data_IF_062794987309
#
_entry.id   IF_062794987309
#
_cell.length_a   1.000
_cell.length_b   1.000
_cell.length_c   1.000
_cell.angle_alpha   90.00
_cell.angle_beta   90.00
_cell.angle_gamma   90.00
#
_symmetry.space_group_name_H-M   'P 1'
#
loop_
_entity.id
_entity.type
_entity.pdbx_description
1 polymer ?
#
# COMPACT_ATOMS: atom_id res chain seq x y z
N UNK A 1 -42.58 55.40 -9.20
CA UNK A 1 -43.79 53.97 -9.65
C UNK A 1 -43.03 52.57 -9.14
N UNK A 2 -43.96 52.00 -8.53
CA UNK A 2 -43.84 50.69 -8.47
C UNK A 2 -43.75 49.75 -9.61
N UNK A 3 -43.66 48.45 -9.65
CA UNK A 3 -43.47 47.23 -10.16
C UNK A 3 -42.43 46.76 -10.83
N UNK A 4 -42.05 45.23 -10.89
CA UNK A 4 -42.82 44.11 -10.33
C UNK A 4 -42.57 42.93 -10.22
N UNK A 5 -41.84 42.01 -9.63
CA UNK A 5 -41.79 40.77 -9.65
C UNK A 5 -42.62 39.90 -10.31
N UNK A 6 -41.75 38.68 -11.15
CA UNK A 6 -42.39 37.57 -11.53
C UNK A 6 -41.08 36.94 -11.44
N UNK A 7 -41.03 35.61 -10.89
CA UNK A 7 -41.00 33.87 -10.23
C UNK A 7 -41.31 33.01 -11.85
N UNK A 8 -40.20 32.51 -11.99
CA UNK A 8 -40.09 31.45 -12.88
C UNK A 8 -38.91 30.08 -11.86
N UNK A 9 -39.79 29.14 -11.34
CA UNK A 9 -38.96 27.91 -10.70
C UNK A 9 -39.93 26.54 -11.52
N UNK A 10 -38.51 26.18 -11.85
CA UNK A 10 -39.17 24.77 -12.68
C UNK A 10 -38.00 23.75 -12.03
N UNK A 11 -38.44 22.46 -11.91
CA UNK A 11 -37.88 21.20 -10.89
C UNK A 11 -38.57 19.97 -11.80
N UNK A 12 -37.51 19.57 -11.43
CA UNK A 12 -38.05 17.85 -11.32
C UNK A 12 -37.24 17.45 -13.52
N UNK A 13 -36.75 16.34 -13.39
CA UNK A 13 -36.70 14.92 -13.98
C UNK A 13 -35.65 14.48 -13.15
N UNK A 14 -36.46 13.13 -12.67
CA UNK A 14 -36.18 11.96 -11.73
C UNK A 14 -35.59 11.21 -12.40
N UNK A 15 -34.57 10.22 -12.98
CA UNK A 15 -34.50 8.62 -13.42
C UNK A 15 -33.88 7.78 -12.49
N UNK A 16 -34.38 7.04 -11.94
CA UNK A 16 -33.68 6.03 -11.60
C UNK A 16 -33.72 4.76 -12.13
N UNK A 17 -32.69 3.94 -11.98
CA UNK A 17 -32.30 2.88 -12.30
C UNK A 17 -32.30 1.98 -11.32
N UNK A 18 -32.99 1.48 -10.44
CA UNK A 18 -32.83 0.48 -9.72
C UNK A 18 -33.15 -1.29 -10.22
N UNK A 19 -32.15 -1.98 -10.09
CA UNK A 19 -32.09 -3.50 -10.30
C UNK A 19 -31.85 -4.43 -9.45
N UNK A 20 -32.77 -4.14 -8.66
CA UNK A 20 -32.91 -6.07 -7.64
C UNK A 20 -32.68 -6.83 -8.68
N UNK A 21 -32.05 -8.18 -8.00
CA UNK A 21 -31.76 -9.26 -8.31
C UNK A 21 -31.68 -10.22 -6.61
N UNK A 22 -32.65 -10.83 -5.96
CA UNK A 22 -32.19 -11.52 -4.94
C UNK A 22 -31.83 -13.10 -5.44
N UNK A 23 -30.93 -13.66 -5.09
CA UNK A 23 -31.35 -15.06 -4.66
C UNK A 23 -30.07 -15.38 -3.53
N UNK A 24 -30.92 -16.18 -2.43
CA UNK A 24 -29.72 -16.60 -1.39
C UNK A 24 -30.01 -18.38 -1.55
N UNK A 25 -28.70 -18.84 -1.06
CA UNK A 25 -28.81 -19.83 -0.45
C UNK A 25 -27.19 -20.38 0.45
N UNK A 26 -27.74 -20.94 1.31
CA UNK A 26 -26.63 -21.52 2.56
C UNK A 26 -25.75 -22.50 1.99
N UNK A 27 -24.77 -22.62 2.56
CA UNK A 27 -23.95 -23.89 3.25
C UNK A 27 -22.35 -24.33 3.58
N UNK A 28 -21.88 -24.23 4.53
CA UNK A 28 -20.79 -24.76 4.72
C UNK A 28 -20.11 -25.85 4.32
N UNK A 29 -18.76 -25.62 4.56
CA UNK A 29 -17.47 -26.08 5.03
C UNK A 29 -16.98 -27.07 3.40
N UNK A 30 -16.01 -27.31 3.38
CA UNK A 30 -14.67 -28.20 3.57
C UNK A 30 -13.78 -27.76 2.45
N UNK A 31 -12.68 -28.59 3.33
CA UNK A 31 -11.13 -28.58 3.21
C UNK A 31 -11.49 -29.19 1.28
N UNK A 32 -10.55 -28.60 0.18
CA UNK A 32 -9.72 -29.44 -0.32
C UNK A 32 -8.06 -29.44 -0.69
N UNK A 33 -6.99 -30.20 -0.42
CA UNK A 33 -5.90 -30.42 -0.63
C UNK A 33 -5.88 -30.60 -2.09
N UNK A 34 -5.33 -30.21 -2.65
CA UNK A 34 -5.24 -30.84 -4.43
C UNK A 34 -3.90 -31.48 -4.75
N UNK A 35 -3.65 -32.81 -4.54
CA UNK A 35 -2.54 -33.49 -4.54
C UNK A 35 -2.63 -33.57 -5.95
N UNK A 36 -1.35 -33.44 -6.46
CA UNK A 36 -1.15 -33.87 -7.97
C UNK A 36 -0.76 -35.05 -8.70
N UNK A 37 -2.11 -36.04 -8.73
CA UNK A 37 -1.76 -36.65 -9.76
C UNK A 37 -2.00 -37.03 -10.98
N UNK A 38 -0.18 -37.27 -11.73
CA UNK A 38 -0.44 -37.37 -13.24
C UNK A 38 -1.11 -38.61 -13.71
N UNK A 39 -2.35 -38.69 -14.25
CA UNK A 39 -3.36 -39.50 -14.95
C UNK A 39 -2.36 -39.72 -16.07
N UNK A 40 -1.76 -40.98 -16.88
CA UNK A 40 -1.50 -41.02 -17.89
C UNK A 40 -2.10 -42.41 -18.11
N UNK A 41 -3.38 -42.68 -19.11
CA UNK A 41 -3.94 -43.64 -19.13
C UNK A 41 -3.38 -44.13 -20.27
N UNK A 42 -2.21 -45.24 -19.63
CA UNK A 42 -1.64 -46.40 -20.35
C UNK A 42 -2.32 -47.40 -20.65
N UNK A 43 -2.56 -47.43 -22.18
CA UNK A 43 -4.01 -48.68 -22.42
C UNK A 43 -3.67 -49.99 -21.99
N UNK A 44 -3.41 -50.68 -21.64
CA UNK A 44 -4.19 -52.28 -21.11
C UNK A 44 -3.29 -53.35 -22.38
N UNK A 45 -2.10 -52.97 -22.86
CA UNK A 45 -1.81 -53.97 -23.90
C UNK A 45 -0.97 -55.20 -23.58
N UNK A 46 -1.35 -56.48 -24.28
CA UNK A 46 -0.23 -57.18 -23.62
C UNK A 46 0.78 -57.15 -23.30
N UNK A 47 2.02 -56.61 -23.69
CA UNK A 47 3.54 -56.12 -24.24
C UNK A 47 3.04 -55.98 -22.59
N UNK A 48 2.78 -54.79 -22.34
CA UNK A 48 2.93 -53.95 -20.60
C UNK A 48 2.49 -55.05 -19.53
N UNK A 49 1.24 -56.17 -19.79
CA UNK A 49 1.16 -57.17 -19.07
C UNK A 49 2.51 -57.80 -18.81
N UNK A 50 3.26 -58.36 -20.21
CA UNK A 50 4.37 -59.25 -20.05
C UNK A 50 5.14 -58.74 -19.88
N UNK A 51 5.49 -57.23 -19.31
CA UNK A 51 6.56 -56.45 -18.82
C UNK A 51 6.64 -56.46 -17.29
N UNK A 52 5.13 -56.41 -16.98
CA UNK A 52 4.70 -56.45 -15.22
C UNK A 52 5.10 -57.68 -14.78
N UNK A 53 4.66 -58.75 -15.54
CA UNK A 53 5.06 -60.45 -15.39
C UNK A 53 5.91 -60.37 -14.88
N UNK A 54 7.34 -60.31 -15.88
CA UNK A 54 8.47 -60.08 -15.92
C UNK A 54 9.50 -59.47 -14.85
N UNK A 55 8.89 -57.90 -14.26
CA UNK A 55 9.42 -57.61 -13.16
C UNK A 55 9.27 -57.90 -12.15
N UNK A 56 7.78 -58.75 -12.02
CA UNK A 56 7.25 -59.43 -10.66
C UNK A 56 8.30 -60.63 -10.37
N UNK A 57 8.35 -61.80 -11.34
CA UNK A 57 9.36 -62.42 -11.59
C UNK A 57 10.88 -62.58 -10.84
N UNK A 58 11.44 -61.19 -11.80
CA UNK A 58 12.77 -61.01 -10.99
C UNK A 58 12.89 -60.92 -9.22
N UNK A 59 11.61 -59.86 -9.13
CA UNK A 59 11.45 -59.48 -7.45
C UNK A 59 10.84 -60.93 -6.69
N UNK A 60 10.32 -61.49 -7.30
CA UNK A 60 10.30 -63.06 -6.35
C UNK A 60 11.50 -64.00 -6.44
N UNK A 61 12.31 -63.52 -7.24
CA UNK A 61 13.73 -64.63 -7.38
C UNK A 61 14.72 -64.08 -6.49
N UNK A 62 15.02 -62.34 -6.15
CA UNK A 62 15.72 -61.73 -5.58
C UNK A 62 15.21 -62.29 -3.80
N UNK A 63 13.67 -62.29 -4.05
CA UNK A 63 12.83 -62.56 -2.56
C UNK A 63 13.42 -64.08 -2.14
N UNK A 64 13.62 -64.96 -3.25
CA UNK A 64 14.24 -66.50 -3.11
C UNK A 64 15.21 -66.69 -2.40
N UNK A 65 16.34 -65.74 -3.10
CA UNK A 65 17.99 -65.63 -3.21
C UNK A 65 18.43 -64.71 -1.38
N UNK A 66 17.48 -64.05 -1.22
CA UNK A 66 17.31 -63.65 0.23
C UNK A 66 16.66 -64.57 1.48
N UNK A 67 16.10 -65.56 0.76
CA UNK A 67 15.88 -66.65 2.17
C UNK A 67 16.88 -67.74 2.36
N UNK A 68 18.29 -67.52 2.21
CA UNK A 68 19.03 -68.66 3.37
C UNK A 68 19.57 -67.84 4.27
N UNK A 69 19.26 -67.37 5.00
CA UNK A 69 19.75 -67.05 6.39
C UNK A 69 18.90 -67.07 7.67
N UNK A 70 18.62 -68.24 8.40
CA UNK A 70 18.24 -67.40 9.80
C UNK A 70 16.85 -68.66 10.17
N UNK A 71 16.40 -69.64 10.10
CA UNK A 71 15.80 -70.71 11.25
C UNK A 71 14.61 -69.93 11.94
N UNK A 72 13.18 -70.78 12.19
CA UNK A 72 13.14 -71.39 11.89
C UNK A 72 11.22 -71.33 12.22
N UNK A 73 10.08 -72.20 11.84
CA UNK A 73 8.96 -72.32 12.41
C UNK A 73 8.82 -73.12 13.66
N UNK A 74 8.64 -72.73 14.78
CA UNK A 74 7.73 -73.02 15.85
C UNK A 74 6.90 -72.42 16.54
N UNK A 75 5.79 -73.02 16.58
CA UNK A 75 4.66 -72.20 17.78
C UNK A 75 5.51 -72.53 19.42
N UNK A 76 5.44 -71.90 19.87
CA UNK A 76 6.23 -71.53 21.33
C UNK A 76 4.89 -70.92 22.11
N UNK A 77 4.01 -72.04 22.93
CA UNK A 77 3.45 -71.50 24.06
C UNK A 77 4.04 -70.20 25.03
N UNK A 78 3.06 -69.15 25.16
CA UNK A 78 3.08 -68.46 26.07
C UNK A 78 3.69 -68.71 27.60
N UNK A 79 4.19 -69.30 28.15
CA UNK A 79 4.03 -69.41 29.33
C UNK A 79 4.61 -68.47 30.10
N UNK A 80 3.90 -67.89 31.11
CA UNK A 80 3.53 -66.61 32.00
C UNK A 80 3.74 -66.73 33.15
N UNK A 81 5.73 -67.15 33.31
CA UNK A 81 6.29 -67.63 34.69
C UNK A 81 7.26 -66.70 34.27
N UNK A 82 8.38 -65.55 34.97
CA UNK A 82 9.60 -65.72 35.85
C UNK A 82 10.50 -65.08 34.77
N UNK A 83 10.81 -63.92 34.43
CA UNK A 83 12.19 -63.18 34.66
C UNK A 83 12.72 -63.46 33.96
N UNK A 84 12.97 -62.29 32.61
CA UNK A 84 13.62 -62.11 31.47
C UNK A 84 13.47 -60.58 31.39
N UNK A 85 14.71 -59.63 31.31
CA UNK A 85 14.60 -58.72 31.42
C UNK A 85 15.37 -58.20 30.30
N UNK A 86 14.61 -58.54 29.27
CA UNK A 86 15.15 -58.45 27.91
C UNK A 86 14.75 -57.11 27.37
N UNK A 87 15.45 -56.16 27.69
CA UNK A 87 15.21 -55.05 27.58
C UNK A 87 14.80 -54.51 26.07
N UNK A 88 13.35 -53.64 25.64
CA UNK A 88 12.98 -54.16 24.43
C UNK A 88 13.79 -53.04 23.82
N UNK A 89 13.83 -53.36 21.60
CA UNK A 89 14.55 -53.21 21.17
C UNK A 89 14.52 -51.15 21.21
N UNK A 90 15.48 -50.46 21.25
CA UNK A 90 14.81 -48.86 21.59
C UNK A 90 14.79 -48.37 19.78
N UNK A 91 13.08 -47.74 19.94
CA UNK A 91 12.46 -46.88 19.26
C UNK A 91 13.56 -45.75 18.49
N UNK A 92 13.67 -45.87 17.69
CA UNK A 92 14.40 -44.51 17.01
C UNK A 92 13.14 -43.83 16.23
N UNK A 93 12.67 -42.56 17.10
CA UNK A 93 11.34 -41.83 16.24
C UNK A 93 11.86 -40.76 15.21
N UNK A 94 13.27 -40.48 14.95
CA UNK A 94 13.98 -39.91 13.76
C UNK A 94 13.10 -37.89 14.60
N UNK A 95 13.11 -37.07 13.84
CA UNK A 95 13.08 -35.81 14.42
C UNK A 95 11.56 -35.36 14.65
N UNK A 96 11.41 -35.64 15.75
CA UNK A 96 10.31 -34.66 16.56
C UNK A 96 9.89 -33.14 16.31
N UNK A 97 8.57 -33.01 16.61
CA UNK A 97 8.36 -31.60 16.59
C UNK A 97 8.73 -31.31 18.10
N UNK A 98 9.23 -30.15 18.37
CA UNK A 98 9.60 -29.71 19.93
C UNK A 98 8.11 -29.41 20.35
N UNK A 99 8.55 -29.97 21.95
CA UNK A 99 7.21 -30.36 22.99
C UNK A 99 6.83 -29.12 23.09
N UNK A 100 5.17 -28.98 23.77
CA UNK A 100 4.19 -28.28 24.01
C UNK A 100 5.00 -27.56 25.66
N UNK A 101 5.45 -28.12 26.14
CA UNK A 101 5.91 -28.23 27.78
C UNK A 101 7.35 -28.52 27.96
N UNK A 102 7.79 -27.44 28.08
CA UNK A 102 9.70 -27.72 29.26
C UNK A 102 9.34 -27.65 30.35
N UNK A 103 9.40 -29.01 31.11
CA UNK A 103 9.46 -29.12 32.45
C UNK A 103 10.58 -28.56 33.06
N UNK A 104 10.58 -28.17 34.18
CA UNK A 104 11.47 -27.72 34.97
C UNK A 104 12.88 -28.69 35.44
N UNK A 105 13.98 -28.75 35.40
CA UNK A 105 15.12 -29.73 35.86
C UNK A 105 15.02 -30.14 36.57
N UNK A 106 13.88 -30.14 37.80
CA UNK A 106 14.04 -31.06 39.09
C UNK A 106 12.17 -31.63 38.76
N UNK A 107 12.21 -33.15 39.55
CA UNK A 107 10.80 -33.60 39.23
C UNK A 107 9.55 -33.09 39.73
N UNK A 108 10.05 -32.27 41.28
CA UNK A 108 9.35 -31.12 41.88
C UNK A 108 8.84 -29.83 41.23
N UNK A 109 9.49 -29.49 40.26
CA UNK A 109 9.65 -28.07 39.52
C UNK A 109 7.82 -28.16 38.73
N UNK A 110 7.88 -27.31 38.58
CA UNK A 110 6.24 -27.26 37.62
C UNK A 110 6.76 -26.70 36.02
N UNK A 111 5.68 -26.50 35.21
CA UNK A 111 6.34 -26.36 33.74
C UNK A 111 6.93 -25.01 33.61
N UNK A 112 8.44 -24.96 32.80
CA UNK A 112 9.01 -23.82 33.37
C UNK A 112 8.69 -22.52 32.30
N UNK A 113 8.09 -23.64 30.95
CA UNK A 113 7.55 -22.75 29.40
C UNK A 113 6.60 -23.44 28.88
N UNK A 114 5.22 -22.69 28.38
CA UNK A 114 4.53 -23.38 27.74
C UNK A 114 4.97 -22.98 26.37
N UNK A 115 4.75 -23.90 25.56
CA UNK A 115 5.25 -23.32 23.89
C UNK A 115 3.27 -23.81 23.46
N UNK A 116 2.62 -22.77 23.41
CA UNK A 116 1.69 -22.60 22.15
C UNK A 116 1.79 -22.52 20.35
N UNK A 117 1.51 -23.25 19.84
CA UNK A 117 1.76 -23.43 18.10
C UNK A 117 1.60 -22.00 17.48
N UNK A 118 -0.08 -21.75 18.10
CA UNK A 118 -0.74 -20.65 17.68
C UNK A 118 0.11 -19.04 18.28
N UNK A 119 0.29 -18.85 19.07
CA UNK A 119 1.01 -17.93 19.11
C UNK A 119 2.19 -17.44 18.31
N UNK A 120 3.35 -18.83 18.36
CA UNK A 120 4.24 -19.00 17.53
C UNK A 120 4.07 -18.60 15.93
N UNK A 121 2.88 -19.38 15.26
CA UNK A 121 2.61 -19.31 14.13
C UNK A 121 1.61 -17.35 13.67
N UNK A 122 1.49 -17.15 15.04
CA UNK A 122 1.08 -15.45 14.83
C UNK A 122 2.34 -14.71 14.80
N UNK A 123 3.27 -14.85 15.66
CA UNK A 123 4.81 -14.43 15.40
C UNK A 123 5.62 -14.26 13.78
N UNK A 124 5.70 -15.53 13.64
CA UNK A 124 6.43 -15.73 12.09
C UNK A 124 5.46 -14.91 11.18
N UNK A 125 4.12 -15.24 11.11
CA UNK A 125 3.18 -14.21 10.33
C UNK A 125 3.37 -12.64 10.49
N UNK A 126 3.91 -12.51 11.80
CA UNK A 126 3.90 -10.68 12.19
C UNK A 126 5.23 -10.13 11.85
N UNK A 127 6.09 -11.41 11.78
CA UNK A 127 7.67 -11.33 11.81
C UNK A 127 7.84 -11.51 10.03
N UNK A 128 6.93 -11.91 9.19
CA UNK A 128 6.76 -11.60 7.80
C UNK A 128 6.28 -10.39 7.35
N UNK A 129 5.41 -9.35 7.84
CA UNK A 129 5.08 -8.52 7.80
C UNK A 129 5.89 -7.46 7.86
N UNK A 130 6.51 -6.35 6.45
CA UNK A 130 7.17 -5.37 6.57
C UNK A 130 6.74 -3.96 7.31
N UNK A 131 6.58 -4.43 8.29
CA UNK A 131 5.97 -3.04 9.24
C UNK A 131 6.80 -1.94 9.19
N UNK A 132 6.58 -0.74 8.96
CA UNK A 132 7.29 0.45 8.45
C UNK A 132 8.14 0.65 10.34
N UNK A 133 9.18 0.93 10.11
CA UNK A 133 9.94 0.78 11.23
C UNK A 133 9.44 1.69 12.49
N UNK A 134 9.32 2.19 13.34
CA UNK A 134 9.04 2.85 14.69
C UNK A 134 9.48 3.64 14.45
N UNK A 135 8.96 5.13 14.61
CA UNK A 135 9.54 6.64 14.00
C UNK A 135 10.80 6.57 14.83
N UNK A 136 11.61 7.44 14.28
CA UNK A 136 13.20 6.84 15.02
C UNK A 136 13.19 8.02 15.95
N UNK A 137 13.47 7.68 17.39
CA UNK A 137 13.34 8.86 18.47
C UNK A 137 14.24 9.74 18.05
N UNK A 138 14.33 11.30 18.62
CA UNK A 138 15.05 12.50 18.10
C UNK A 138 16.47 11.77 18.89
N UNK A 139 17.64 12.45 17.77
CA UNK A 139 18.91 12.05 18.45
C UNK A 139 19.24 12.66 19.19
N UNK A 140 19.65 12.06 20.71
CA UNK A 140 19.94 12.71 21.84
C UNK A 140 21.44 12.76 22.16
N UNK A 141 21.84 12.35 21.25
CA UNK A 141 23.43 12.85 20.85
C UNK A 141 24.02 13.72 19.67
N UNK A 142 24.50 14.51 19.68
CA UNK A 142 25.64 14.97 18.62
C UNK A 142 26.52 14.28 18.00
N UNK A 143 26.75 14.63 16.60
CA UNK A 143 27.76 13.45 15.52
C UNK A 143 29.06 13.10 16.29
N UNK A 144 29.03 14.36 17.62
CA UNK A 144 30.26 14.22 18.18
C UNK A 144 30.04 13.65 19.51
N UNK A 145 29.06 12.92 19.79
CA UNK A 145 28.84 11.80 21.11
C UNK A 145 28.33 12.95 21.85
N UNK A 146 28.20 14.44 22.47
CA UNK A 146 28.33 15.07 23.19
C UNK A 146 26.69 15.21 23.60
N UNK A 147 26.41 15.41 24.85
CA UNK A 147 24.68 15.61 24.92
C UNK A 147 24.47 16.99 24.76
N UNK A 148 23.28 16.76 23.60
CA UNK A 148 22.41 17.98 22.69
C UNK A 148 22.68 18.81 24.09
N UNK A 149 22.95 20.55 23.95
CA UNK A 149 22.77 21.41 24.59
C UNK A 149 20.63 21.65 24.93
N UNK A 150 20.32 22.62 26.02
CA UNK A 150 18.99 22.79 25.78
C UNK A 150 18.13 23.74 24.50
N UNK A 151 19.45 24.46 23.98
CA UNK A 151 18.77 25.65 23.25
C UNK A 151 19.26 24.50 21.56
N UNK A 152 19.84 23.80 21.27
CA UNK A 152 20.06 22.93 19.93
C UNK A 152 18.52 21.99 20.43
N UNK A 153 18.17 21.40 21.49
CA UNK A 153 17.04 20.77 21.53
C UNK A 153 15.61 21.11 21.45
N UNK A 154 15.78 22.72 21.56
CA UNK A 154 14.52 23.54 21.13
C UNK A 154 14.44 24.13 19.82
N UNK A 155 15.71 24.16 19.22
CA UNK A 155 16.00 24.33 18.03
C UNK A 155 15.35 23.19 16.98
N UNK A 156 15.88 22.64 17.11
CA UNK A 156 15.42 20.91 16.49
C UNK A 156 13.91 20.38 16.85
N UNK A 157 13.14 20.97 18.29
CA UNK A 157 11.73 20.75 18.27
C UNK A 157 11.15 21.85 17.33
N UNK A 158 11.62 22.85 17.35
CA UNK A 158 11.19 24.26 16.84
C UNK A 158 11.41 23.84 15.07
N UNK A 159 12.42 23.32 14.68
CA UNK A 159 11.90 22.59 12.86
C UNK A 159 11.08 21.70 12.98
N UNK A 160 10.19 21.25 13.74
CA UNK A 160 8.96 20.44 13.62
C UNK A 160 7.95 20.36 13.84
N UNK A 161 7.03 20.16 13.22
CA UNK A 161 5.54 20.43 14.13
C UNK A 161 5.01 19.64 15.45
N UNK A 162 5.93 18.82 15.89
CA UNK A 162 5.96 18.41 16.88
C UNK A 162 5.21 17.07 16.87
N UNK A 163 5.31 16.02 17.90
CA UNK A 163 4.80 14.84 17.88
C UNK A 163 3.56 14.23 17.49
N UNK A 164 2.44 15.53 17.65
CA UNK A 164 0.70 15.61 17.80
C UNK A 164 0.56 15.35 16.15
N UNK A 165 1.60 16.01 15.04
CA UNK A 165 1.79 16.51 13.77
C UNK A 165 2.78 15.44 12.97
N UNK A 166 2.99 14.39 13.95
CA UNK A 166 4.02 13.04 13.31
C UNK A 166 5.68 13.93 12.97
N UNK A 167 5.70 14.56 13.84
CA UNK A 167 6.86 15.59 13.32
C UNK A 167 7.03 15.92 11.71
N UNK A 168 6.07 16.45 11.43
CA UNK A 168 6.93 17.13 10.39
C UNK A 168 7.64 18.42 10.31
N UNK A 169 8.24 17.95 8.99
CA UNK A 169 9.42 18.73 8.93
C UNK A 169 9.19 20.52 8.57
N UNK A 170 9.77 21.46 9.04
CA UNK A 170 9.49 22.78 8.45
C UNK A 170 10.69 22.78 6.83
N UNK A 171 10.21 22.89 6.06
CA UNK A 171 10.58 23.33 4.62
C UNK A 171 11.81 23.96 4.62
N UNK A 172 13.14 23.83 4.22
CA UNK A 172 14.16 24.62 4.08
C UNK A 172 14.36 26.19 3.42
N UNK A 173 14.50 27.28 3.83
CA UNK A 173 14.40 28.41 3.01
C UNK A 173 14.68 28.64 1.79
N UNK A 174 15.90 28.06 1.80
CA UNK A 174 16.21 27.93 0.08
C UNK A 174 15.49 27.38 -1.20
N UNK A 175 14.31 26.45 -0.58
CA UNK A 175 13.72 25.88 -1.19
C UNK A 175 11.68 26.91 -1.20
N UNK A 176 11.99 27.88 -0.51
CA UNK A 176 10.73 28.49 -0.38
C UNK A 176 10.27 29.49 -1.54
N UNK A 177 10.74 29.98 -2.13
CA UNK A 177 10.73 30.49 -3.15
C UNK A 177 9.64 29.88 -4.24
N UNK A 178 10.56 28.52 -4.69
CA UNK A 178 10.09 27.33 -5.43
C UNK A 178 8.27 26.79 -4.68
N UNK A 179 8.73 26.59 -3.52
CA UNK A 179 7.37 26.22 -2.87
C UNK A 179 5.88 27.11 -2.97
N UNK A 180 6.67 28.58 -2.79
CA UNK A 180 5.93 29.99 -2.40
C UNK A 180 5.12 29.44 -3.69
N UNK A 181 5.58 29.52 -5.29
CA UNK A 181 4.81 29.66 -6.03
C UNK A 181 3.37 28.58 -6.24
N UNK A 182 4.14 27.32 -5.84
CA UNK A 182 3.35 26.40 -5.60
C UNK A 182 1.83 26.58 -5.10
N UNK A 183 2.12 26.58 -3.79
CA UNK A 183 1.33 27.53 -2.61
C UNK A 183 0.22 28.58 -3.17
N UNK A 184 0.65 29.55 -3.90
CA UNK A 184 -0.18 30.70 -4.22
C UNK A 184 -0.80 29.96 -5.52
N UNK A 185 -0.24 29.18 -6.16
CA UNK A 185 -1.05 28.52 -6.97
C UNK A 185 -2.10 27.93 -6.66
N UNK A 186 -2.16 27.14 -5.30
CA UNK A 186 -3.43 26.43 -4.22
C UNK A 186 -4.41 27.66 -4.19
N UNK A 187 -3.67 28.61 -3.49
CA UNK A 187 -4.63 29.80 -2.85
C UNK A 187 -5.47 30.44 -3.97
N UNK A 188 -5.37 30.25 -5.56
CA UNK A 188 -5.66 31.21 -6.38
C UNK A 188 -6.20 30.21 -7.48
N UNK A 189 -6.62 28.50 -6.57
CA UNK A 189 -7.35 27.59 -7.43
C UNK A 189 -8.55 28.07 -7.98
N UNK A 190 -9.32 28.96 -7.29
CA UNK A 190 -10.71 29.48 -7.73
C UNK A 190 -10.70 30.44 -9.03
N UNK A 191 -9.39 30.57 -9.07
CA UNK A 191 -9.14 31.98 -10.68
C UNK A 191 -8.60 30.75 -11.95
N UNK A 192 -8.41 29.67 -11.21
CA UNK A 192 -7.75 28.90 -12.67
C UNK A 192 -9.10 28.57 -13.32
N UNK A 193 -10.09 27.70 -12.51
CA UNK A 193 -11.24 27.02 -13.92
C UNK A 193 -12.35 27.93 -13.27
N UNK A 194 -12.77 28.48 -14.23
CA UNK A 194 -14.35 29.24 -14.09
C UNK A 194 -15.29 28.14 -13.80
N UNK A 195 -15.37 27.28 -13.36
CA UNK A 195 -16.69 26.00 -13.10
C UNK A 195 -16.47 25.53 -11.80
N UNK A 196 -14.96 25.84 -11.51
CA UNK A 196 -15.14 25.28 -9.67
C UNK A 196 -14.96 26.62 -8.80
N UNK A 197 -15.83 26.16 -8.07
CA UNK A 197 -16.03 27.23 -6.76
C UNK A 197 -15.47 26.61 -5.48
N UNK A 198 -14.34 27.35 -4.83
CA UNK A 198 -13.72 26.52 -3.55
C UNK A 198 -14.30 27.76 -2.66
N UNK A 199 -13.99 27.16 -0.94
CA UNK A 199 -14.08 27.55 -0.24
C UNK A 199 -12.60 28.32 -0.25
N UNK A 200 -12.91 29.87 0.08
CA UNK A 200 -11.85 30.95 0.45
C UNK A 200 -11.04 30.65 1.59
N UNK A 201 -9.56 30.81 1.77
CA UNK A 201 -8.56 30.54 2.90
C UNK A 201 -8.28 31.64 3.21
N UNK A 202 -8.45 31.92 4.57
CA UNK A 202 -7.94 32.93 5.56
C UNK A 202 -6.76 33.50 4.94
N UNK A 203 -5.80 33.24 4.57
CA UNK A 203 -4.51 33.67 3.89
C UNK A 203 -4.26 34.29 2.81
N UNK A 204 -5.19 34.33 1.76
CA UNK A 204 -5.25 35.02 0.52
C UNK A 204 -4.66 36.57 0.51
N UNK A 205 -3.63 36.23 0.00
CA UNK A 205 -2.50 37.79 -0.27
C UNK A 205 -1.71 38.57 0.55
N UNK A 206 -1.28 37.27 1.83
CA UNK A 206 -0.22 37.81 2.60
C UNK A 206 1.42 37.17 2.09
N UNK A 207 1.11 36.66 0.61
CA UNK A 207 2.82 36.77 0.17
C UNK A 207 3.16 35.33 1.21
N UNK A 208 4.46 35.21 0.68
CA UNK A 208 5.77 34.33 1.71
C UNK A 208 5.00 34.37 3.01
N UNK A 209 4.84 35.36 3.66
CA UNK A 209 4.44 35.42 5.03
C UNK A 209 3.35 34.65 5.52
N UNK A 210 2.13 34.69 4.19
CA UNK A 210 0.99 34.17 4.43
C UNK A 210 1.35 32.14 4.57
N UNK A 211 2.51 31.98 4.24
CA UNK A 211 2.34 30.53 4.17
C UNK A 211 2.95 29.70 5.32
N UNK A 212 2.11 28.48 5.88
CA UNK A 212 2.05 27.68 6.58
C UNK A 212 3.46 27.77 7.02
N UNK A 213 3.74 27.54 8.23
CA UNK A 213 5.26 27.38 8.86
C UNK A 213 5.66 26.08 8.82
N UNK A 214 4.67 24.47 8.91
CA UNK A 214 4.98 23.64 8.53
C UNK A 214 3.94 23.28 7.56
N UNK A 215 4.87 22.43 6.50
CA UNK A 215 3.98 21.89 5.64
C UNK A 215 5.23 21.11 4.55
N UNK A 216 4.17 20.11 3.76
CA UNK A 216 4.96 19.07 2.98
C UNK A 216 4.27 19.02 1.76
N UNK A 217 5.24 18.88 0.35
CA UNK A 217 4.48 18.31 -0.49
C UNK A 217 4.92 17.13 -1.61
N UNK A 218 3.22 16.24 -1.14
CA UNK A 218 3.53 15.19 -1.69
C UNK A 218 2.65 14.29 -2.75
N UNK A 219 3.48 13.70 -3.37
CA UNK A 219 2.87 12.74 -4.78
C UNK A 219 2.07 12.23 -4.28
N UNK A 220 0.83 11.81 -5.27
CA UNK A 220 -0.20 10.82 -5.13
C UNK A 220 0.53 9.46 -5.85
N UNK A 221 0.16 8.30 -5.01
CA UNK A 221 0.71 7.17 -6.07
C UNK A 221 -0.58 6.45 -6.15
N UNK A 222 0.08 5.96 -7.62
CA UNK A 222 -1.25 5.51 -8.59
C UNK A 222 -1.89 4.43 -8.06
N UNK A 223 -2.86 4.44 -7.96
CA UNK A 223 -3.91 2.94 -7.41
C UNK A 223 -3.80 2.00 -8.45
N UNK A 224 -3.10 0.54 -8.22
CA UNK A 224 -3.24 -0.69 -8.85
C UNK A 224 -4.35 -1.20 -8.90
N UNK A 225 -5.28 -0.91 -9.70
CA UNK A 225 -6.54 -1.02 -10.18
C UNK A 225 -6.33 -2.16 -11.58
N UNK A 226 -7.31 -2.90 -12.15
CA UNK A 226 -7.24 -3.37 -12.90
C UNK A 226 -7.76 -3.13 -14.11
N UNK A 227 -7.79 -1.96 -14.30
CA UNK A 227 -7.98 -0.71 -15.48
C UNK A 227 -7.22 0.25 -16.07
N UNK A 228 -5.85 -0.52 -14.75
CA UNK A 228 -5.30 1.11 -14.43
C UNK A 228 -3.91 1.58 -15.63
N UNK A 229 -4.95 1.92 -16.11
CA UNK A 229 -3.38 2.55 -17.63
C UNK A 229 -2.94 4.12 -17.63
N UNK A 230 -4.85 4.78 -17.96
CA UNK A 230 -5.03 6.02 -18.19
C UNK A 230 -6.66 6.42 -17.45
N UNK A 231 -6.60 7.05 -16.65
CA UNK A 231 -8.20 7.35 -15.94
C UNK A 231 -8.09 8.75 -14.98
N UNK A 232 -8.57 9.21 -14.56
CA UNK A 232 -9.26 10.31 -13.48
C UNK A 232 -8.24 10.53 -12.70
N UNK A 233 -7.75 8.81 -11.96
CA UNK A 233 -7.39 8.80 -11.05
C UNK A 233 -5.89 8.80 -11.37
N UNK A 234 -5.69 8.01 -12.41
CA UNK A 234 -4.15 7.41 -13.07
C UNK A 234 -3.48 8.78 -14.08
N UNK A 235 -2.86 9.40 -13.43
CA UNK A 235 -2.12 10.04 -15.20
C UNK A 235 -1.00 9.24 -15.39
N UNK A 236 -1.00 9.33 -16.72
CA UNK A 236 -0.19 8.81 -17.95
C UNK A 236 1.33 9.65 -17.70
N UNK A 237 2.52 8.77 -17.82
CA UNK A 237 3.77 9.44 -17.05
C UNK A 237 4.61 10.45 -17.76
N UNK A 238 4.04 10.68 -18.94
CA UNK A 238 4.06 12.07 -20.11
C UNK A 238 3.54 13.17 -19.20
N UNK A 239 2.29 13.03 -18.71
CA UNK A 239 1.66 14.17 -17.79
C UNK A 239 2.11 14.23 -16.54
N UNK A 240 2.58 13.28 -16.04
CA UNK A 240 3.37 13.46 -14.06
C UNK A 240 4.35 14.12 -14.60
N UNK A 241 4.14 15.41 -14.08
CA UNK A 241 5.46 16.57 -13.76
C UNK A 241 6.04 16.36 -12.57
N UNK A 242 7.11 17.03 -12.65
CA UNK A 242 8.21 17.40 -11.09
C UNK A 242 7.12 18.55 -10.16
N UNK A 243 6.64 19.33 -10.58
CA UNK A 243 5.70 20.95 -9.89
C UNK A 243 4.06 20.67 -10.07
N UNK A 244 3.41 20.94 -9.10
CA UNK A 244 1.82 21.33 -9.47
C UNK A 244 1.51 22.48 -10.75
N UNK A 245 2.68 23.67 -10.58
CA UNK A 245 2.63 24.52 -11.60
C UNK A 245 2.79 24.26 -12.97
N UNK A 246 3.82 23.51 -13.24
CA UNK A 246 4.39 22.70 -14.51
C UNK A 246 3.42 22.05 -14.84
N UNK A 247 2.71 21.02 -13.99
CA UNK A 247 0.95 20.29 -14.47
C UNK A 247 0.10 21.46 -15.11
N UNK A 248 0.04 22.15 -14.08
CA UNK A 248 -1.15 23.81 -14.64
C UNK A 248 -0.64 24.29 -15.97
N UNK A 249 0.87 24.66 -16.07
CA UNK A 249 1.04 25.10 -17.62
C UNK A 249 0.96 24.52 -18.93
N UNK A 250 1.25 23.25 -18.43
CA UNK A 250 0.65 21.77 -19.51
C UNK A 250 -0.28 21.83 -20.04
N UNK A 251 -1.78 22.21 -19.31
CA UNK A 251 -2.90 22.27 -19.56
C UNK A 251 -3.41 22.87 -20.85
N UNK A 252 -4.25 22.63 -21.64
CA UNK A 252 -4.15 23.56 -22.74
C UNK A 252 -5.71 24.24 -22.74
N UNK A 253 -6.37 24.05 -21.65
CA UNK A 253 -7.86 24.31 -20.99
C UNK A 253 -7.33 25.56 -19.84
N UNK A 254 -6.58 25.49 -19.45
CA UNK A 254 -6.56 26.48 -18.35
C UNK A 254 -5.43 27.69 -19.23
N UNK A 255 -4.05 27.20 -19.81
CA UNK A 255 -4.19 28.31 -20.61
C UNK A 255 -4.64 29.16 -21.52
N UNK A 256 -5.58 28.21 -22.31
CA UNK A 256 -6.17 29.04 -23.06
C UNK A 256 -7.35 30.20 -22.53
N UNK A 257 -8.15 29.53 -21.41
CA UNK A 257 -8.36 30.41 -20.50
C UNK A 257 -7.79 31.48 -19.67
N UNK A 258 -6.60 31.32 -19.02
CA UNK A 258 -5.78 32.25 -18.35
C UNK A 258 -5.72 33.32 -19.88
N UNK A 259 -4.89 33.22 -21.13
CA UNK A 259 -4.77 34.15 -22.21
C UNK A 259 -5.72 34.97 -22.09
N UNK A 260 -7.28 34.69 -22.35
CA UNK A 260 -8.53 35.07 -22.81
C UNK A 260 -8.12 36.11 -21.51
N UNK A 261 -8.94 35.89 -20.60
CA UNK A 261 -8.73 36.71 -19.11
C UNK A 261 -7.68 37.56 -18.97
N UNK A 262 -6.37 37.30 -19.37
CA UNK A 262 -5.19 38.21 -19.27
C UNK A 262 -5.52 39.59 -20.67
N UNK A 263 -5.51 39.24 -22.02
CA UNK A 263 -6.37 39.93 -23.04
C UNK A 263 -7.18 40.87 -22.43
N UNK A 264 -8.34 40.41 -22.04
CA UNK A 264 -9.72 41.22 -21.86
C UNK A 264 -9.18 42.05 -20.80
N UNK A 265 -8.65 41.70 -20.02
CA UNK A 265 -8.01 43.03 -18.70
C UNK A 265 -6.60 43.80 -19.00
N UNK A 266 -5.93 43.16 -19.92
CA UNK A 266 -4.99 43.97 -20.43
C UNK A 266 -5.68 45.15 -21.31
N UNK A 267 -6.87 44.84 -22.41
CA UNK A 267 -7.70 45.51 -23.00
C UNK A 267 -8.52 46.50 -21.79
N UNK A 268 -8.75 46.01 -20.72
CA UNK A 268 -10.00 47.48 -20.07
C UNK A 268 -8.47 48.49 -19.64
N UNK A 269 -7.10 47.37 -18.79
CA UNK A 269 -6.28 48.19 -18.23
C UNK A 269 -6.09 49.47 -19.30
N UNK A 270 -5.78 48.74 -20.09
CA UNK A 270 -5.01 49.79 -21.50
C UNK A 270 -6.14 50.69 -21.71
N UNK A 271 -7.31 50.19 -22.28
CA UNK A 271 -8.24 51.60 -22.53
C UNK A 271 -8.66 52.27 -21.31
N UNK A 272 -8.28 52.61 -19.87
CA UNK A 272 -7.73 53.29 -19.28
C UNK A 272 -6.36 54.15 -18.59
N UNK A 273 -5.68 53.32 -19.37
CA UNK A 273 -3.85 53.50 -18.89
C UNK A 273 -3.17 54.86 -19.33
N UNK A 274 -1.83 54.96 -19.57
CA UNK A 274 -1.10 55.90 -19.98
C UNK A 274 -0.96 56.22 -21.40
N UNK A 275 -1.79 55.40 -22.01
CA UNK A 275 -1.20 55.75 -23.64
C UNK A 275 -2.76 56.62 -23.81
N UNK A 276 -4.12 56.36 -23.28
CA UNK A 276 -4.94 56.88 -23.55
C UNK A 276 -5.47 58.80 -24.24
N UNK A 277 -4.82 59.39 -23.43
CA UNK A 277 -4.50 60.85 -23.99
C UNK A 277 -3.47 60.81 -24.50
N UNK A 278 -2.43 60.40 -25.01
CA UNK A 278 -1.73 60.12 -26.26
C UNK A 278 -2.16 59.84 -27.34
N UNK A 279 -3.04 58.37 -27.08
CA UNK A 279 -4.14 58.21 -28.91
C UNK A 279 -4.68 58.95 -29.30
N UNK A 280 -5.92 59.63 -27.98
CA UNK A 280 -6.62 60.92 -28.08
C UNK A 280 -5.89 62.14 -29.07
N UNK A 281 -4.55 62.49 -28.22
CA UNK A 281 -4.08 63.87 -28.82
C UNK A 281 -3.29 63.60 -30.16
N UNK A 282 -3.07 62.12 -30.02
CA UNK A 282 -2.14 61.55 -32.07
C UNK A 282 -3.88 62.44 -33.03
N UNK A 283 -4.87 61.33 -32.87
CA UNK A 283 -5.79 61.51 -33.22
C UNK A 283 -6.22 62.56 -33.74
N UNK A 284 -5.65 63.67 -33.24
CA UNK A 284 -6.37 64.94 -33.01
C UNK A 284 -5.23 65.74 -34.08
N UNK A 285 -4.00 64.91 -34.31
CA UNK A 285 -2.93 65.84 -34.86
C UNK A 285 -3.26 65.70 -36.43
N UNK A 286 -3.18 66.69 -37.08
CA UNK A 286 -3.77 66.60 -38.98
C UNK A 286 -2.33 65.95 -39.48
N UNK A 287 -2.74 64.73 -40.19
CA UNK A 287 -1.67 64.19 -40.97
C UNK A 287 -1.37 65.04 -41.97
N UNK A 288 0.01 66.09 -42.00
CA UNK A 288 0.29 66.59 -43.11
C UNK A 288 1.37 65.89 -44.29
#
# INVERSE_FOLDING_TARGET
>A
MALSSFKGKEKALLEDKMSDSESGSDATSSSTSSDSESDSEDEITPEYLESLLQKARQHAATNRAGKNNGNSLEEDIINISSSLKESLPELDPGKLPPAYIRLGKTRRDGPSQIRDPDVERAMLASSSFDIPAPPVPPPELTKSGKPLTKKEKKALKNMTAGSNWFDLPAPAEADLPRLYREVEALRLRNQLDPKRFYRKDEGEGKGIKGLPKYFAIGTVVASSTPFGTASSDNLVRAHRKRTLVDELVDDAEAKRYAKKKFADLQGVRGAKGRGTLAARNALKRRKW
#
